data_IF_018784049703
#
_entry.id   IF_018784049703
#
_cell.length_a   1.000
_cell.length_b   1.000
_cell.length_c   1.000
_cell.angle_alpha   90.00
_cell.angle_beta   90.00
_cell.angle_gamma   90.00
#
_symmetry.space_group_name_H-M   'P 1'
#
loop_
_entity.id
_entity.type
_entity.pdbx_description
1 polymer ?
#
# COMPACT_ATOMS: atom_id res chain seq x y z
N UNK A 1 21.98 27.09 -22.17
CA UNK A 1 21.85 25.55 -22.16
C UNK A 1 21.62 25.51 -20.24
N UNK A 2 20.08 25.54 -19.73
CA UNK A 2 19.92 25.33 -18.51
C UNK A 2 19.55 24.23 -18.31
N UNK A 3 20.52 23.14 -17.81
CA UNK A 3 20.47 21.57 -16.55
C UNK A 3 19.26 21.45 -16.35
N UNK A 4 18.14 20.90 -16.92
CA UNK A 4 17.13 20.33 -16.55
C UNK A 4 17.78 19.90 -14.87
N UNK A 5 17.18 20.57 -13.29
CA UNK A 5 17.49 19.88 -12.29
C UNK A 5 17.01 18.42 -12.32
N UNK A 6 17.77 17.87 -11.88
CA UNK A 6 17.38 16.19 -11.61
C UNK A 6 16.23 16.76 -9.92
N UNK A 7 15.12 16.14 -10.18
CA UNK A 7 14.15 16.63 -9.44
C UNK A 7 14.24 14.52 -8.57
N UNK A 8 15.09 14.92 -7.81
CA UNK A 8 15.10 13.21 -6.73
C UNK A 8 14.24 12.72 -6.47
N UNK A 9 12.88 12.39 -6.88
CA UNK A 9 12.02 12.03 -6.24
C UNK A 9 12.53 10.89 -5.30
N UNK A 10 12.15 11.47 -3.56
CA UNK A 10 12.57 10.57 -2.74
C UNK A 10 11.30 10.09 -2.70
N UNK A 11 11.43 8.79 -2.47
CA UNK A 11 10.29 8.06 -2.38
C UNK A 11 10.00 7.88 -1.03
N UNK A 12 8.92 8.27 -0.41
CA UNK A 12 8.52 8.08 0.65
C UNK A 12 8.48 7.02 1.11
N UNK A 13 8.77 6.19 1.79
CA UNK A 13 8.65 4.60 1.99
C UNK A 13 7.39 4.33 2.59
N UNK A 14 6.73 3.37 1.82
CA UNK A 14 5.16 2.77 1.73
C UNK A 14 5.48 1.59 2.70
N UNK A 15 4.37 1.56 3.39
CA UNK A 15 4.27 0.07 4.17
C UNK A 15 3.04 -0.75 3.72
N UNK A 16 2.79 -1.48 3.26
CA UNK A 16 1.04 -2.27 3.42
C UNK A 16 1.37 -3.21 4.72
N UNK A 17 0.36 -3.47 5.11
CA UNK A 17 0.04 -4.40 6.58
C UNK A 17 -0.78 -5.01 6.52
N UNK A 18 -0.97 -6.17 6.55
CA UNK A 18 -2.44 -7.24 6.64
C UNK A 18 -1.34 -8.39 7.57
N UNK A 19 -2.79 -8.46 8.58
CA UNK A 19 -3.04 -9.32 9.84
C UNK A 19 -1.53 -9.08 10.30
N UNK A 20 -1.01 -7.55 10.76
CA UNK A 20 -0.17 -7.51 11.05
C UNK A 20 1.51 -7.92 10.15
N UNK A 21 1.33 -8.24 9.17
CA UNK A 21 2.67 -8.35 8.22
C UNK A 21 3.11 -7.54 7.21
N UNK A 22 3.94 -7.49 7.38
CA UNK A 22 4.33 -6.25 6.20
C UNK A 22 4.39 -7.30 4.87
N UNK A 23 3.64 -6.39 4.04
CA UNK A 23 3.72 -7.13 2.48
C UNK A 23 4.85 -5.98 1.85
N UNK A 24 5.17 -6.89 0.58
CA UNK A 24 5.55 -6.21 0.09
C UNK A 24 5.31 -5.03 -1.06
N UNK A 25 5.95 -4.07 -1.34
CA UNK A 25 5.79 -3.02 -2.32
C UNK A 25 6.27 -3.42 -3.82
N UNK A 26 5.09 -3.95 -4.50
CA UNK A 26 5.49 -4.57 -6.10
C UNK A 26 5.99 -3.41 -7.26
N UNK A 27 5.52 -2.47 -6.83
CA UNK A 27 5.52 -1.21 -7.58
C UNK A 27 4.62 0.18 -6.56
N UNK A 28 6.14 1.28 -6.59
CA UNK A 28 5.57 2.39 -5.97
C UNK A 28 4.97 3.21 -6.89
N UNK A 29 4.98 3.37 -8.46
CA UNK A 29 4.23 3.82 -8.80
C UNK A 29 2.65 3.79 -8.57
N UNK A 30 2.32 2.25 -8.44
CA UNK A 30 0.90 1.96 -8.16
C UNK A 30 0.35 2.30 -6.45
N UNK A 31 -0.78 2.82 -7.03
CA UNK A 31 -1.88 3.18 -5.79
C UNK A 31 -2.09 1.63 -4.60
N UNK A 32 -2.38 2.11 -3.07
CA UNK A 32 -2.34 1.31 -2.52
C UNK A 32 -3.13 0.13 -2.79
N UNK A 33 -4.55 0.21 -3.51
CA UNK A 33 -5.44 -0.61 -4.00
C UNK A 33 -5.30 -1.66 -4.79
N UNK A 34 -4.39 -0.94 -6.14
CA UNK A 34 -3.74 -1.88 -6.98
C UNK A 34 -2.71 -2.67 -6.41
N UNK A 35 -1.70 -2.12 -5.12
CA UNK A 35 -1.21 -3.67 -4.65
C UNK A 35 -1.32 -4.06 -3.80
N UNK A 36 -2.89 -3.66 -3.15
CA UNK A 36 -3.54 -4.80 -2.47
C UNK A 36 -4.08 -6.31 -3.96
N UNK A 37 -4.69 -5.91 -4.75
CA UNK A 37 -4.94 -6.24 -6.02
C UNK A 37 -4.44 -7.85 -6.64
N UNK A 38 -2.72 -6.75 -6.90
CA UNK A 38 -1.58 -8.06 -6.89
C UNK A 38 -1.44 -8.97 -5.91
N UNK A 39 -1.03 -8.14 -4.51
CA UNK A 39 -1.38 -9.33 -3.43
C UNK A 39 -2.52 -10.35 -3.10
N UNK A 40 -3.68 -9.83 -3.59
CA UNK A 40 -5.25 -10.76 -4.11
C UNK A 40 -4.87 -12.60 -4.57
N UNK A 41 -3.57 -12.40 -5.59
CA UNK A 41 -3.43 -13.44 -6.24
C UNK A 41 -3.17 -14.40 -5.81
N UNK A 42 -2.47 -13.93 -4.55
CA UNK A 42 -1.53 -15.18 -3.90
C UNK A 42 -2.41 -15.22 -2.20
N UNK A 43 -3.09 -14.03 -2.14
CA UNK A 43 -3.71 -14.15 -0.44
C UNK A 43 -5.28 -13.92 -1.23
N UNK A 44 -5.99 -15.04 -1.43
CA UNK A 44 -7.47 -14.37 -2.19
C UNK A 44 -8.14 -13.51 -1.02
N UNK A 45 -7.63 -13.46 0.30
CA UNK A 45 -8.61 -13.07 1.30
C UNK A 45 -8.76 -11.12 1.15
N UNK A 46 -7.23 -10.55 0.17
CA UNK A 46 -7.11 -9.72 0.11
C UNK A 46 -7.97 -9.28 -0.98
N UNK A 47 -9.08 -9.54 -2.27
CA UNK A 47 -9.21 -9.46 -3.22
C UNK A 47 -10.75 -8.55 -2.03
N UNK A 48 -11.30 -8.97 -1.32
CA UNK A 48 -12.14 -8.40 -0.36
C UNK A 48 -11.92 -7.00 0.45
N UNK A 49 -10.59 -7.03 1.12
CA UNK A 49 -9.96 -6.13 1.92
C UNK A 49 -10.28 -4.95 1.51
N UNK A 50 -10.58 -3.99 2.32
CA UNK A 50 -10.37 -2.37 2.47
C UNK A 50 -8.89 -1.72 2.93
N UNK A 51 -8.77 -0.80 2.24
CA UNK A 51 -7.19 -0.45 2.42
C UNK A 51 -7.70 1.34 3.19
N UNK A 52 -6.95 0.56 4.50
CA UNK A 52 -7.14 2.02 5.46
C UNK A 52 -5.79 3.00 5.10
N UNK A 53 -5.41 3.99 5.30
CA UNK A 53 -4.83 4.99 5.77
C UNK A 53 -4.61 5.95 4.07
N UNK A 54 -3.33 6.48 4.07
CA UNK A 54 -2.06 6.19 5.01
C UNK A 54 -1.62 6.69 6.08
N UNK A 55 -1.46 6.12 7.29
CA UNK A 55 -0.53 6.70 8.50
C UNK A 55 0.39 7.44 8.48
N UNK A 56 1.06 7.88 8.79
CA UNK A 56 2.35 8.82 8.86
C UNK A 56 2.95 7.88 10.20
N UNK A 57 3.72 6.93 10.10
CA UNK A 57 4.57 6.26 11.02
C UNK A 57 5.93 6.26 11.13
N UNK A 58 6.76 6.56 11.68
CA UNK A 58 7.99 6.48 11.57
C UNK A 58 9.07 6.87 10.73
N UNK A 59 8.37 8.01 9.79
CA UNK A 59 8.54 8.43 8.36
C UNK A 59 7.93 7.85 7.35
N UNK A 60 7.22 7.04 7.43
CA UNK A 60 6.63 6.09 6.56
C UNK A 60 5.15 6.42 6.25
N UNK A 61 4.68 6.12 4.78
CA UNK A 61 3.09 5.52 4.83
C UNK A 61 2.58 4.41 5.15
N UNK A 62 1.81 4.70 6.12
CA UNK A 62 1.69 2.93 6.67
C UNK A 62 -0.03 3.00 6.13
N UNK A 63 -0.50 2.13 5.38
CA UNK A 63 -1.27 0.96 4.61
C UNK A 63 -1.82 0.70 5.34
N UNK A 64 -2.99 -0.20 5.85
CA UNK A 64 -2.96 -1.01 6.33
C UNK A 64 -4.54 -1.90 5.97
N UNK A 65 -4.64 -3.32 4.82
CA UNK A 65 -5.75 -3.94 5.14
C UNK A 65 -6.42 -4.86 5.76
N UNK A 66 -6.93 -4.32 5.71
CA UNK A 66 -8.39 -5.02 6.92
C UNK A 66 -9.29 -5.93 5.80
N UNK A 67 -9.48 -7.22 6.28
CA UNK A 67 -10.90 -8.06 6.42
C UNK A 67 -11.79 -7.65 6.30
N UNK A 68 -12.81 -6.82 5.36
CA UNK A 68 -14.16 -6.80 5.37
C UNK A 68 -15.19 -7.75 6.47
N UNK A 69 -14.43 -7.43 7.48
CA UNK A 69 -16.46 -8.16 9.05
C UNK A 69 -17.55 -8.16 7.33
N UNK A 70 -17.81 -9.22 7.69
CA UNK A 70 -19.37 -9.35 6.59
C UNK A 70 -20.35 -8.52 7.77
N UNK A 71 -20.92 -7.43 7.41
CA UNK A 71 -22.20 -7.35 8.18
C UNK A 71 -23.26 -8.29 7.42
N UNK A 72 -23.32 -9.09 8.55
CA UNK A 72 -24.46 -9.87 8.59
C UNK A 72 -25.78 -8.92 8.77
N UNK A 73 -26.66 -9.09 7.74
CA UNK A 73 -27.69 -8.43 7.01
C UNK A 73 -28.00 -9.16 6.27
#
# INVERSE_FOLDING_TARGET
MTKPSEITVTEVQRKFIYEGRELADFNPELGAEDIKKMHAMTIPELASAVVEGPELKDGAHVYTFKKRLGTKG
#
